data_IF_857869944954
#
_entry.id   IF_857869944954
#
_cell.length_a   1.000
_cell.length_b   1.000
_cell.length_c   1.000
_cell.angle_alpha   90.00
_cell.angle_beta   90.00
_cell.angle_gamma   90.00
#
_symmetry.space_group_name_H-M   'P 1'
#
loop_
_entity.id
_entity.type
_entity.pdbx_description
1 polymer ?
#
# COMPACT_ATOMS: atom_id res chain seq x y z
N UNK A 1 -0.39 43.76 24.13
CA UNK A 1 1.19 43.58 24.47
C UNK A 1 1.83 42.79 23.78
N UNK A 2 1.04 41.41 23.07
CA UNK A 2 2.18 40.77 22.27
C UNK A 2 2.61 41.13 20.98
N UNK A 3 1.62 41.95 19.96
CA UNK A 3 2.00 43.12 18.69
C UNK A 3 3.04 43.99 19.11
N UNK A 4 3.54 44.23 20.02
CA UNK A 4 4.96 44.95 20.15
C UNK A 4 5.90 43.89 20.06
N UNK A 5 6.05 43.17 20.51
CA UNK A 5 7.60 42.08 20.45
C UNK A 5 7.71 42.41 18.82
N UNK A 6 6.44 41.57 18.35
CA UNK A 6 6.89 41.61 16.66
C UNK A 6 7.25 42.42 15.94
N UNK A 7 7.47 43.28 16.62
CA UNK A 7 7.77 44.72 15.59
C UNK A 7 9.17 45.10 16.15
N UNK A 8 10.09 44.06 17.08
CA UNK A 8 11.03 44.50 17.46
C UNK A 8 12.19 43.54 16.75
N UNK A 9 11.70 42.30 16.55
CA UNK A 9 12.31 41.37 16.30
C UNK A 9 12.67 41.54 14.59
N UNK A 10 11.70 42.20 13.72
CA UNK A 10 12.27 42.47 12.39
C UNK A 10 13.11 42.76 12.10
N UNK A 11 13.56 44.37 12.50
CA UNK A 11 15.10 45.13 12.63
C UNK A 11 15.89 44.15 13.06
N UNK A 12 15.68 43.52 14.23
CA UNK A 12 17.25 43.08 14.88
C UNK A 12 17.52 41.44 14.20
N UNK A 13 16.79 40.94 13.36
CA UNK A 13 17.33 39.64 12.54
C UNK A 13 17.59 40.45 11.08
N UNK A 14 17.62 41.57 10.85
CA UNK A 14 18.21 42.02 9.85
C UNK A 14 19.78 42.66 9.91
N UNK A 15 19.91 42.64 10.52
CA UNK A 15 21.26 43.80 10.68
C UNK A 15 22.53 42.38 11.51
N UNK A 16 22.29 41.61 11.74
CA UNK A 16 23.52 40.52 12.70
C UNK A 16 23.68 39.22 11.53
N UNK A 17 24.16 39.11 10.82
CA UNK A 17 24.89 38.00 10.28
C UNK A 17 26.02 37.61 10.24
N UNK A 18 26.08 36.81 11.88
CA UNK A 18 27.45 36.48 12.64
C UNK A 18 26.94 34.94 12.82
N UNK A 19 27.84 34.32 12.42
CA UNK A 19 27.93 32.35 12.49
C UNK A 19 28.02 32.40 14.23
N UNK A 20 28.30 32.78 15.25
CA UNK A 20 28.50 32.65 16.37
C UNK A 20 26.94 32.55 17.06
N UNK A 21 26.24 33.61 16.61
CA UNK A 21 25.18 33.78 17.39
C UNK A 21 23.77 32.50 16.56
N UNK A 22 24.36 32.43 15.68
CA UNK A 22 23.33 30.77 14.91
C UNK A 22 23.56 29.58 15.84
N UNK A 23 24.52 29.50 16.83
CA UNK A 23 24.35 28.53 17.51
C UNK A 23 23.16 28.96 18.75
N UNK A 24 23.56 29.88 19.09
CA UNK A 24 23.23 30.65 20.59
C UNK A 24 21.36 30.60 20.05
N UNK A 25 21.11 31.04 18.48
CA UNK A 25 19.98 30.88 18.74
C UNK A 25 18.87 30.00 18.55
N UNK A 26 19.43 28.36 18.92
CA UNK A 26 18.45 27.55 18.50
C UNK A 26 17.83 27.10 19.99
N UNK A 27 18.77 27.49 20.65
CA UNK A 27 18.34 27.86 22.69
C UNK A 27 16.87 28.22 22.92
N UNK A 28 16.83 29.60 22.05
CA UNK A 28 15.57 30.67 22.65
C UNK A 28 14.35 29.83 21.20
N UNK A 29 14.62 29.41 20.12
CA UNK A 29 13.56 29.31 18.92
C UNK A 29 12.51 28.74 19.70
N UNK A 30 12.18 27.82 21.00
CA UNK A 30 10.58 27.19 21.29
C UNK A 30 10.45 28.42 21.97
N UNK A 31 10.89 29.45 22.46
CA UNK A 31 10.07 30.27 23.17
C UNK A 31 9.73 31.59 22.50
N UNK A 32 10.41 31.56 21.29
CA UNK A 32 9.89 32.34 19.84
C UNK A 32 9.20 32.11 19.08
N UNK A 33 8.80 30.91 18.83
CA UNK A 33 7.85 30.02 17.76
C UNK A 33 6.50 29.73 18.59
N UNK A 34 6.52 29.54 20.01
CA UNK A 34 5.24 29.07 20.50
C UNK A 34 4.40 30.43 20.63
N UNK A 35 4.90 31.78 21.12
CA UNK A 35 3.82 32.73 20.85
C UNK A 35 3.14 33.53 20.03
N UNK A 36 4.38 33.24 18.78
CA UNK A 36 3.85 33.36 16.93
C UNK A 36 2.81 32.44 16.33
N UNK A 37 2.87 31.15 16.72
CA UNK A 37 2.08 30.23 16.88
C UNK A 37 0.70 30.63 17.47
N UNK A 38 0.67 30.94 18.66
CA UNK A 38 -0.53 31.45 19.38
C UNK A 38 -1.65 32.11 18.16
N UNK A 39 -0.41 33.35 17.61
CA UNK A 39 -1.42 34.20 17.07
C UNK A 39 -2.08 33.59 15.27
N UNK A 40 -1.95 32.14 15.28
CA UNK A 40 -2.50 31.67 14.23
C UNK A 40 -4.22 31.61 14.17
N UNK A 41 -4.53 31.40 15.76
CA UNK A 41 -5.87 31.17 16.03
C UNK A 41 -6.60 32.29 16.12
N UNK A 42 -5.82 33.45 15.88
CA UNK A 42 -6.90 35.02 16.58
C UNK A 42 -7.56 34.98 14.96
N UNK A 43 -8.85 35.62 16.00
CA UNK A 43 -9.96 36.34 14.87
C UNK A 43 -9.90 37.34 13.93
N UNK A 44 -8.51 38.26 13.71
CA UNK A 44 -8.19 38.94 12.58
C UNK A 44 -7.18 38.42 12.05
N UNK A 45 -7.74 38.49 10.68
CA UNK A 45 -6.55 38.39 9.51
C UNK A 45 -5.41 38.86 9.37
N UNK A 46 -5.37 39.84 9.76
CA UNK A 46 -4.09 40.96 9.96
C UNK A 46 -3.11 40.24 10.83
N UNK A 47 -3.60 39.80 12.00
CA UNK A 47 -2.75 39.34 12.84
C UNK A 47 -2.48 38.20 12.34
N UNK A 48 -2.73 37.48 12.09
CA UNK A 48 -2.61 36.27 11.27
C UNK A 48 -1.68 36.19 10.57
N UNK A 49 -1.86 37.21 8.92
CA UNK A 49 -0.49 37.37 8.56
C UNK A 49 0.06 38.18 9.12
N UNK A 50 0.49 38.95 10.20
CA UNK A 50 1.76 39.28 10.77
C UNK A 50 2.39 38.46 11.69
N UNK A 51 1.55 37.59 11.71
CA UNK A 51 2.30 36.13 12.58
C UNK A 51 2.90 35.22 11.43
N UNK A 52 2.45 35.18 10.51
CA UNK A 52 3.23 34.24 9.66
C UNK A 52 4.53 34.88 9.09
N UNK A 53 4.40 36.14 8.36
CA UNK A 53 5.45 37.12 8.55
C UNK A 53 6.61 36.98 9.71
N UNK A 54 6.61 37.51 10.48
CA UNK A 54 7.29 37.20 11.96
C UNK A 54 7.70 35.75 11.56
N UNK A 55 7.18 34.84 11.71
CA UNK A 55 7.14 33.60 11.67
C UNK A 55 8.76 32.64 10.45
N UNK A 56 7.82 33.07 9.67
CA UNK A 56 9.16 32.87 8.37
C UNK A 56 10.45 33.99 8.49
N UNK A 57 10.38 34.67 9.02
CA UNK A 57 11.75 35.70 9.28
C UNK A 57 12.33 34.85 10.59
N UNK A 58 11.74 34.45 11.55
CA UNK A 58 12.54 33.31 12.65
C UNK A 58 13.60 32.02 11.84
N UNK A 59 12.05 31.32 11.05
CA UNK A 59 12.71 30.33 10.40
C UNK A 59 13.89 30.73 9.17
N UNK A 60 13.58 31.92 8.53
CA UNK A 60 14.67 31.96 7.48
C UNK A 60 16.23 32.12 8.64
N UNK A 61 16.22 32.94 9.77
CA UNK A 61 17.51 33.16 10.34
C UNK A 61 17.98 31.59 10.87
N UNK A 62 16.90 30.73 11.50
CA UNK A 62 17.26 29.46 11.99
C UNK A 62 17.83 28.66 11.39
N UNK A 63 16.94 28.63 10.19
CA UNK A 63 17.57 27.51 9.16
C UNK A 63 16.98 25.61 9.44
N UNK A 64 18.38 24.86 9.13
CA UNK A 64 18.16 24.23 10.19
C UNK A 64 18.08 23.60 11.54
N UNK A 65 18.20 24.78 12.23
CA UNK A 65 18.30 24.68 12.87
C UNK A 65 16.22 24.63 13.34
N UNK A 66 15.33 24.94 12.95
CA UNK A 66 14.03 24.66 13.21
C UNK A 66 13.45 23.17 12.99
N UNK A 67 14.25 22.27 12.59
CA UNK A 67 13.86 20.84 12.38
C UNK A 67 13.37 20.82 13.75
N UNK A 68 13.75 20.17 14.53
CA UNK A 68 13.67 19.46 15.87
C UNK A 68 11.91 20.37 16.17
N UNK A 69 11.78 21.58 15.51
CA UNK A 69 10.02 22.46 15.45
C UNK A 69 9.32 22.22 14.97
N UNK A 70 9.75 21.22 13.63
CA UNK A 70 9.17 20.86 12.29
C UNK A 70 7.43 20.62 12.78
N UNK A 71 7.33 19.85 13.42
CA UNK A 71 6.10 19.43 13.50
C UNK A 71 5.02 20.53 14.23
N UNK A 72 5.39 21.16 15.02
CA UNK A 72 4.83 22.40 15.33
C UNK A 72 4.63 23.53 14.60
N UNK A 73 5.76 23.62 13.58
CA UNK A 73 5.90 24.43 12.64
C UNK A 73 4.70 24.01 11.23
N UNK A 74 4.32 22.98 11.11
CA UNK A 74 3.82 22.07 9.78
C UNK A 74 2.37 21.97 10.67
N UNK A 75 2.04 22.37 11.97
CA UNK A 75 0.61 22.01 12.46
C UNK A 75 0.08 23.85 12.08
N UNK A 76 1.33 24.70 12.83
CA UNK A 76 0.54 25.96 12.08
C UNK A 76 0.75 26.76 11.03
N UNK A 77 1.32 26.41 10.14
CA UNK A 77 1.57 26.02 8.56
C UNK A 77 0.29 25.50 8.09
N UNK A 78 -0.20 24.14 8.35
CA UNK A 78 -1.26 23.45 7.34
C UNK A 78 -2.97 24.11 7.71
N UNK A 79 -2.11 25.24 8.89
CA UNK A 79 -3.76 25.88 9.23
C UNK A 79 -4.03 27.39 8.42
N UNK A 80 -3.02 27.77 8.03
CA UNK A 80 -2.53 28.91 7.31
C UNK A 80 -3.05 28.71 5.81
N UNK A 81 -2.66 27.75 5.21
CA UNK A 81 -2.53 27.54 4.02
C UNK A 81 -4.18 26.94 3.86
N UNK A 82 -4.87 26.46 4.21
CA UNK A 82 -6.28 26.31 4.47
C UNK A 82 -6.94 27.47 5.14
N UNK A 83 -6.67 28.97 5.32
CA UNK A 83 -6.85 30.19 5.96
C UNK A 83 -8.21 30.64 5.15
N UNK A 84 -9.34 30.93 5.60
CA UNK A 84 -10.72 31.76 4.86
C UNK A 84 -9.81 32.86 4.24
N UNK A 85 -9.07 33.82 5.17
CA UNK A 85 -8.47 34.94 3.95
C UNK A 85 -7.55 34.49 3.02
N UNK A 86 -7.84 35.09 1.74
CA UNK A 86 -6.63 34.82 0.51
C UNK A 86 -5.46 35.70 1.00
N UNK A 87 -5.39 36.30 1.55
CA UNK A 87 -4.06 36.95 1.72
C UNK A 87 -3.31 36.60 3.04
N UNK A 88 -4.07 35.92 3.54
CA UNK A 88 -3.04 35.33 4.77
C UNK A 88 -2.91 33.40 3.88
N UNK A 89 -3.29 32.88 3.13
CA UNK A 89 -3.48 31.74 2.55
C UNK A 89 -2.08 32.39 1.77
N UNK A 90 -1.63 33.60 0.94
CA UNK A 90 -0.81 33.54 -0.01
C UNK A 90 0.69 34.32 0.68
N UNK A 91 0.36 35.19 1.95
CA UNK A 91 1.20 35.38 2.86
C UNK A 91 2.45 33.78 3.47
N UNK A 92 1.47 32.62 3.84
CA UNK A 92 1.86 31.62 4.01
C UNK A 92 2.66 31.22 2.82
N UNK A 93 2.49 30.92 1.88
CA UNK A 93 3.34 30.41 0.59
C UNK A 93 4.76 29.79 0.71
N UNK A 94 4.95 31.73 1.18
CA UNK A 94 6.64 31.56 1.47
C UNK A 94 7.30 30.92 2.48
N UNK A 95 6.70 31.03 3.51
CA UNK A 95 6.79 30.35 4.44
C UNK A 95 6.84 28.90 4.37
N UNK A 96 5.58 27.86 4.08
CA UNK A 96 5.54 26.67 3.44
C UNK A 96 7.39 26.57 2.52
N UNK A 97 7.22 27.60 1.21
CA UNK A 97 8.45 27.10 0.53
C UNK A 97 9.70 26.82 1.15
N UNK A 98 9.59 28.00 2.22
CA UNK A 98 10.86 28.30 2.92
C UNK A 98 11.45 26.82 3.83
N UNK A 99 10.37 26.68 4.34
CA UNK A 99 9.92 25.00 5.04
C UNK A 99 10.26 23.80 4.72
N UNK A 100 9.77 23.83 2.91
CA UNK A 100 10.28 22.70 2.01
C UNK A 100 11.52 22.84 1.82
N UNK A 101 12.92 23.92 1.48
CA UNK A 101 13.64 24.05 1.35
C UNK A 101 14.64 23.56 1.83
N UNK A 102 14.57 23.92 3.42
CA UNK A 102 15.08 23.32 4.39
C UNK A 102 14.89 21.98 4.68
N UNK A 103 13.98 21.39 4.57
CA UNK A 103 13.34 19.97 4.79
C UNK A 103 14.37 19.28 3.46
N UNK A 104 14.55 19.29 2.30
CA UNK A 104 15.10 19.41 1.32
C UNK A 104 16.57 19.66 1.10
N UNK A 105 17.49 20.60 2.33
CA UNK A 105 18.61 21.01 2.12
C UNK A 105 18.76 19.85 3.20
N UNK A 106 18.80 19.62 4.16
CA UNK A 106 19.02 18.49 5.19
C UNK A 106 18.78 17.31 5.52
N UNK A 107 19.69 16.57 6.42
CA UNK A 107 19.47 14.74 6.53
C UNK A 107 19.33 15.07 7.99
N UNK A 108 18.59 15.75 8.94
CA UNK A 108 18.16 15.44 10.11
C UNK A 108 16.15 15.63 10.15
N UNK A 109 15.96 15.61 9.11
CA UNK A 109 14.21 15.54 9.10
C UNK A 109 13.70 14.25 9.58
N UNK A 110 13.21 14.76 10.78
CA UNK A 110 12.46 13.06 11.71
C UNK A 110 11.25 12.65 10.98
N UNK A 111 11.23 12.14 9.83
CA UNK A 111 10.11 11.60 9.25
C UNK A 111 9.64 10.75 9.84
N UNK A 112 9.67 9.75 11.05
CA UNK A 112 9.30 8.86 11.83
C UNK A 112 8.39 9.88 12.64
N UNK A 113 8.98 10.69 13.20
CA UNK A 113 7.98 12.12 14.29
C UNK A 113 6.92 12.69 13.16
N UNK A 114 6.95 12.91 12.24
CA UNK A 114 5.96 13.60 10.81
C UNK A 114 4.84 12.40 10.52
N UNK A 115 5.11 11.69 10.53
CA UNK A 115 3.76 10.53 9.95
C UNK A 115 2.76 10.50 10.65
N UNK A 116 2.48 10.80 12.24
CA UNK A 116 1.62 10.49 12.90
C UNK A 116 0.70 12.08 12.13
N UNK A 117 1.04 13.23 11.70
CA UNK A 117 0.75 14.55 11.35
C UNK A 117 0.23 14.68 9.78
N UNK A 118 0.86 13.78 9.23
CA UNK A 118 0.40 13.44 8.01
C UNK A 118 -0.82 12.72 7.79
N UNK A 119 -0.69 11.53 8.29
CA UNK A 119 -1.71 10.11 8.57
C UNK A 119 -3.45 10.93 9.44
N UNK A 120 -2.30 12.07 10.25
CA UNK A 120 -4.14 12.81 10.64
C UNK A 120 -4.68 13.47 9.40
N UNK A 121 -4.13 14.42 9.02
CA UNK A 121 -4.49 15.26 7.68
C UNK A 121 -5.05 15.22 6.76
N UNK A 122 -4.39 14.18 6.01
CA UNK A 122 -4.46 13.20 4.97
C UNK A 122 -6.17 13.67 4.35
N UNK A 123 -7.42 12.64 5.43
CA UNK A 123 -8.41 12.81 5.68
C UNK A 123 -9.45 14.42 5.73
N UNK A 124 -8.88 15.32 5.51
CA UNK A 124 -9.47 16.90 6.04
C UNK A 124 -10.22 16.91 3.86
N UNK A 125 -11.09 17.45 4.45
CA UNK A 125 -12.62 17.62 3.75
C UNK A 125 -11.94 19.15 3.46
N UNK A 126 -11.24 19.89 3.59
CA UNK A 126 -10.88 21.71 2.92
C UNK A 126 -9.70 21.20 1.63
N UNK A 127 -10.05 21.67 0.66
CA UNK A 127 -9.20 21.78 -0.98
C UNK A 127 -7.97 22.09 -0.60
N UNK A 128 -8.12 23.16 0.37
CA UNK A 128 -6.62 24.22 0.85
C UNK A 128 -5.38 23.32 1.17
N UNK A 129 -6.34 22.39 2.28
CA UNK A 129 -5.56 21.48 3.08
C UNK A 129 -5.14 20.35 2.66
N UNK A 130 -6.05 19.46 1.44
CA UNK A 130 -5.33 18.71 0.65
C UNK A 130 -4.51 19.30 -0.42
N UNK A 131 -4.73 20.12 -0.94
CA UNK A 131 -3.44 20.39 -1.62
C UNK A 131 -2.56 20.63 -1.30
N UNK A 132 -2.05 21.23 -0.09
CA UNK A 132 -0.86 21.32 0.80
C UNK A 132 -0.29 20.17 1.19
N UNK A 133 -1.28 19.11 1.73
CA UNK A 133 -0.87 17.67 2.01
C UNK A 133 0.05 16.98 1.01
N UNK A 134 -0.33 17.50 -0.09
CA UNK A 134 -0.22 16.41 -1.18
C UNK A 134 0.81 16.84 -1.99
N UNK A 135 1.36 18.50 -1.76
CA UNK A 135 2.59 19.46 -1.84
C UNK A 135 3.54 18.97 -1.20
N UNK A 136 3.31 18.83 0.14
CA UNK A 136 4.10 17.81 0.71
C UNK A 136 5.16 16.75 1.13
N UNK A 137 3.86 15.72 0.39
CA UNK A 137 4.15 14.32 0.37
C UNK A 137 4.84 14.39 -1.04
N UNK A 138 4.53 14.48 -2.31
CA UNK A 138 5.55 15.18 -3.40
C UNK A 138 7.16 15.96 -2.86
N UNK A 139 7.24 16.64 -2.05
CA UNK A 139 8.51 17.29 -1.39
C UNK A 139 9.23 15.87 -1.10
N UNK A 140 8.80 15.42 -0.38
CA UNK A 140 8.99 14.38 0.39
C UNK A 140 9.80 13.25 -0.61
N UNK A 141 8.43 12.61 -0.99
CA UNK A 141 9.22 11.51 -2.20
C UNK A 141 10.32 12.22 -3.22
N UNK A 142 10.63 13.60 -2.82
CA UNK A 142 11.86 13.61 -3.95
C UNK A 142 12.76 13.99 -3.49
N UNK A 143 13.10 13.48 -2.24
CA UNK A 143 14.44 13.72 -1.35
C UNK A 143 14.85 12.32 -1.29
N UNK A 144 15.95 12.30 -1.03
CA UNK A 144 16.98 10.37 -2.05
C UNK A 144 17.14 9.58 -0.46
N UNK A 145 17.04 10.53 0.69
CA UNK A 145 17.29 9.77 1.89
C UNK A 145 16.15 9.48 2.92
N UNK A 146 14.91 10.22 1.97
CA UNK A 146 13.42 9.95 3.04
C UNK A 146 12.60 8.69 2.15
N UNK A 147 12.24 7.75 2.78
CA UNK A 147 11.59 6.55 2.60
C UNK A 147 10.21 6.57 3.00
N UNK A 148 9.19 7.29 2.10
CA UNK A 148 8.02 7.30 2.19
C UNK A 148 6.75 6.02 2.12
N UNK A 149 7.68 4.96 1.14
CA UNK A 149 6.87 3.90 0.97
C UNK A 149 7.14 2.84 2.42
N UNK A 150 7.83 3.45 3.27
CA UNK A 150 7.49 2.31 4.12
C UNK A 150 5.96 2.75 5.11
N UNK A 151 5.52 4.01 4.87
CA UNK A 151 4.58 4.22 5.19
C UNK A 151 3.75 4.85 4.56
N UNK A 152 3.41 4.09 3.33
CA UNK A 152 2.55 4.10 2.36
C UNK A 152 1.23 3.23 3.20
N UNK A 153 1.25 2.30 3.74
CA UNK A 153 0.25 1.40 4.23
C UNK A 153 -1.14 2.43 5.04
N UNK A 154 -0.18 3.58 5.83
CA UNK A 154 -0.92 4.13 6.28
C UNK A 154 -2.00 5.70 6.04
N UNK A 155 -1.47 5.60 4.60
CA UNK A 155 -1.67 6.94 3.99
C UNK A 155 -2.43 6.31 2.55
N UNK A 156 -1.95 5.23 2.10
CA UNK A 156 -2.66 5.33 0.90
C UNK A 156 -3.98 5.45 0.32
N UNK A 157 -5.12 4.82 1.84
CA UNK A 157 -6.14 5.30 1.34
C UNK A 157 -6.51 6.69 1.71
N UNK A 158 -5.63 7.64 2.35
CA UNK A 158 -6.14 9.11 2.26
C UNK A 158 -5.77 9.82 0.80
N UNK A 159 -4.75 8.77 0.22
CA UNK A 159 -4.18 9.14 -1.07
C UNK A 159 -5.44 9.44 -2.43
N UNK A 160 -5.93 7.78 -2.11
CA UNK A 160 -7.56 7.69 -2.99
C UNK A 160 -8.68 8.96 -2.69
N UNK A 161 -8.40 9.13 -1.38
CA UNK A 161 -10.16 10.30 -1.11
C UNK A 161 -9.66 11.48 -1.95
N UNK A 162 -7.96 11.81 -1.71
CA UNK A 162 -7.83 13.19 -2.34
C UNK A 162 -7.69 13.07 -3.52
N UNK A 163 -7.64 12.12 -4.13
CA UNK A 163 -7.62 11.81 -5.86
C UNK A 163 -9.07 11.76 -6.06
N UNK A 164 -10.26 11.85 -5.42
CA UNK A 164 -11.97 12.12 -5.42
C UNK A 164 -11.94 13.68 -5.19
N UNK A 165 -10.75 14.75 -4.85
CA UNK A 165 -11.31 15.83 -5.19
C UNK A 165 -12.01 16.36 -5.84
N UNK A 166 -12.38 17.79 -5.51
CA UNK A 166 -13.76 18.23 -7.09
C UNK A 166 -12.32 19.29 -7.61
N UNK A 167 -11.43 19.28 -7.07
CA UNK A 167 -10.63 20.67 -8.28
C UNK A 167 -9.89 19.52 -8.92
N UNK A 168 -9.53 19.94 -10.32
CA UNK A 168 -8.97 19.32 -11.14
C UNK A 168 -7.48 19.48 -10.95
N UNK A 169 -6.90 20.54 -10.38
CA UNK A 169 -5.66 20.47 -10.11
C UNK A 169 -4.83 19.63 -9.44
N UNK A 170 -5.95 19.59 -7.95
CA UNK A 170 -5.38 18.52 -6.70
C UNK A 170 -5.27 16.96 -7.35
N UNK A 171 -6.43 17.00 -8.30
CA UNK A 171 -6.73 15.23 -8.95
C UNK A 171 -5.15 15.25 -9.43
N UNK A 172 -4.89 16.35 -10.82
CA UNK A 172 -3.87 15.89 -11.06
C UNK A 172 -2.59 15.77 -10.22
N UNK A 173 -2.35 16.77 -9.42
CA UNK A 173 -1.04 16.53 -8.02
C UNK A 173 -1.06 15.52 -7.70
N UNK A 174 -2.15 14.34 -6.95
CA UNK A 174 -2.39 13.44 -6.81
C UNK A 174 -2.17 11.76 -7.69
N UNK A 175 -2.51 12.04 -8.83
CA UNK A 175 -2.32 11.22 -9.52
C UNK A 175 -0.48 11.04 -9.75
N UNK A 176 -0.08 12.29 -9.75
CA UNK A 176 1.60 12.50 -9.95
C UNK A 176 1.92 11.76 -9.07
N UNK A 177 1.49 12.04 -7.71
CA UNK A 177 2.17 11.53 -6.36
C UNK A 177 1.51 9.99 -6.05
N UNK A 178 1.19 9.60 -6.37
CA UNK A 178 0.41 7.70 -6.50
C UNK A 178 1.41 7.27 -7.78
N UNK A 179 1.44 8.07 -9.26
CA UNK A 179 2.34 7.89 -9.82
C UNK A 179 3.72 7.29 -9.73
N UNK A 180 4.40 8.32 -9.08
CA UNK A 180 5.69 8.09 -8.02
C UNK A 180 5.58 6.88 -7.26
N UNK A 181 5.03 7.02 -6.33
CA UNK A 181 5.04 5.83 -5.00
C UNK A 181 5.13 4.56 -6.32
N UNK A 182 3.73 4.37 -7.16
CA UNK A 182 3.53 3.12 -8.05
C UNK A 182 5.58 2.84 -8.16
N UNK A 183 5.77 3.70 -9.66
CA UNK A 183 7.05 3.41 -9.68
C UNK A 183 7.67 2.76 -9.20
N UNK A 184 7.96 3.25 -7.69
CA UNK A 184 9.24 2.89 -6.73
C UNK A 184 8.69 1.58 -6.01
N UNK A 185 7.48 1.68 -6.11
CA UNK A 185 7.23 -0.09 -6.15
C UNK A 185 7.56 -0.98 -6.92
N UNK A 186 7.31 -0.53 -7.96
CA UNK A 186 8.39 -1.41 -9.25
C UNK A 186 9.46 -1.55 -9.33
N UNK A 187 10.11 -1.20 -9.17
CA UNK A 187 11.78 -0.78 -8.54
C UNK A 187 11.86 -1.43 -7.79
N UNK A 188 11.49 -1.63 -6.27
CA UNK A 188 11.83 -2.24 -5.24
C UNK A 188 10.84 -2.77 -4.90
N UNK A 189 10.55 -3.91 -5.45
CA UNK A 189 8.95 -5.06 -5.27
C UNK A 189 9.41 -5.34 -3.54
N UNK A 190 10.12 -6.08 -3.20
CA UNK A 190 10.63 -6.22 -2.43
C UNK A 190 10.36 -5.96 -0.19
N UNK A 191 10.56 -4.74 -0.85
CA UNK A 191 9.83 -3.82 0.89
C UNK A 191 9.01 -3.27 0.48
N UNK A 192 8.26 -4.05 -0.24
CA UNK A 192 7.02 -3.33 -0.43
C UNK A 192 5.90 -4.41 0.72
N UNK A 193 4.89 -3.54 1.81
CA UNK A 193 3.72 -4.69 2.36
C UNK A 193 2.60 -4.91 1.50
N UNK A 194 2.45 -5.51 0.14
CA UNK A 194 1.52 -5.53 -0.74
C UNK A 194 0.51 -6.17 0.19
N UNK A 195 0.69 -6.40 1.05
CA UNK A 195 -0.61 -7.50 2.35
C UNK A 195 -1.65 -6.01 2.92
N UNK A 196 -0.72 -5.31 3.47
CA UNK A 196 -1.60 -4.41 4.37
C UNK A 196 -1.91 -3.45 3.52
N UNK A 197 -1.64 -3.12 2.48
CA UNK A 197 -2.46 -2.28 1.45
C UNK A 197 -3.53 -3.11 0.31
N UNK A 198 -3.51 -4.49 0.21
CA UNK A 198 -4.33 -5.16 -0.40
C UNK A 198 -6.01 -5.07 -0.35
N UNK A 199 -6.55 -4.69 0.89
CA UNK A 199 -7.67 -4.39 1.57
C UNK A 199 -8.11 -2.82 1.24
N UNK A 200 -7.21 -2.38 1.11
CA UNK A 200 -7.25 -0.92 0.77
C UNK A 200 -7.92 -0.42 -1.18
N UNK A 201 -6.90 -0.98 -1.61
CA UNK A 201 -7.33 -1.69 -3.30
C UNK A 201 -8.22 -1.70 -3.21
N UNK A 202 -9.09 -2.88 -2.42
CA UNK A 202 -10.23 -3.49 -3.01
C UNK A 202 -10.92 -2.96 -2.61
N UNK A 203 -11.09 -1.83 -1.75
CA UNK A 203 -12.14 -1.06 -1.63
C UNK A 203 -12.49 0.36 -2.74
N UNK A 204 -11.21 0.80 -3.21
CA UNK A 204 -11.22 1.59 -3.78
C UNK A 204 -11.24 1.57 -5.41
N UNK A 205 -10.96 -0.06 -5.94
CA UNK A 205 -11.07 -0.72 -7.07
C UNK A 205 -12.82 -0.68 -7.63
N UNK A 206 -13.85 -0.65 -6.09
CA UNK A 206 -15.32 -0.56 -5.87
C UNK A 206 -15.74 1.37 -6.04
N UNK A 207 -14.92 2.00 -6.08
CA UNK A 207 -15.48 3.16 -5.86
C UNK A 207 -16.36 3.76 -7.72
N UNK A 208 -17.27 4.93 -6.71
CA UNK A 208 -18.15 5.21 -8.12
C UNK A 208 -17.56 6.04 -9.09
N UNK A 209 -16.35 6.77 -8.63
CA UNK A 209 -15.65 7.67 -9.71
C UNK A 209 -14.67 7.30 -10.56
N UNK A 210 -14.75 6.70 -11.93
CA UNK A 210 -13.94 6.49 -12.73
C UNK A 210 -12.28 6.26 -12.62
N UNK A 211 -11.97 7.70 -12.09
CA UNK A 211 -10.94 7.83 -11.92
C UNK A 211 -9.75 6.93 -10.81
N UNK A 212 -10.59 7.26 -9.63
CA UNK A 212 -10.47 6.47 -8.71
C UNK A 212 -10.54 4.86 -8.57
N UNK A 213 -11.29 4.66 -9.15
CA UNK A 213 -11.83 3.05 -10.06
C UNK A 213 -10.30 2.42 -10.61
N UNK A 214 -10.21 3.32 -11.85
CA UNK A 214 -9.54 2.86 -12.69
C UNK A 214 -7.68 2.84 -12.31
N UNK A 215 -7.70 3.88 -11.51
CA UNK A 215 -6.28 3.87 -11.00
C UNK A 215 -6.26 2.71 -9.66
N UNK A 216 -6.97 2.57 -8.78
CA UNK A 216 -7.09 1.66 -8.29
C UNK A 216 -6.85 0.00 -8.99
N UNK A 217 -7.42 0.28 -9.49
CA UNK A 217 -7.45 -1.45 -10.53
C UNK A 217 -6.25 -1.55 -11.23
N UNK A 218 -5.46 -0.61 -11.57
CA UNK A 218 -4.22 -0.10 -12.09
C UNK A 218 -2.99 -0.66 -11.34
N UNK A 219 -3.05 -0.43 -10.26
CA UNK A 219 -2.33 -0.67 -8.56
C UNK A 219 -2.47 -2.04 -8.41
N UNK A 220 -4.05 -2.74 -8.28
CA UNK A 220 -3.86 -4.18 -7.99
C UNK A 220 -3.59 -5.01 -9.23
N UNK A 221 -3.49 -4.42 -10.26
CA UNK A 221 -3.10 -5.44 -11.57
C UNK A 221 -1.00 -5.53 -11.22
N UNK A 222 -1.08 -4.09 -10.78
CA UNK A 222 0.59 -4.47 -10.73
C UNK A 222 0.86 -5.24 -9.38
N UNK A 223 0.10 -5.65 -8.39
CA UNK A 223 0.16 -6.10 -7.21
C UNK A 223 0.16 -7.38 -6.89
N UNK A 224 -0.59 -7.43 -7.99
CA UNK A 224 -0.71 -8.98 -8.58
C UNK A 224 0.28 -9.63 -9.29
N UNK A 225 0.57 -8.76 -10.12
CA UNK A 225 2.10 -9.22 -11.16
C UNK A 225 3.48 -9.50 -10.13
N UNK A 226 3.37 -8.14 -9.26
CA UNK A 226 4.92 -8.07 -8.57
C UNK A 226 4.84 -9.23 -7.41
N UNK A 227 3.85 -8.90 -6.31
CA UNK A 227 3.72 -9.83 -4.74
C UNK A 227 3.06 -11.15 -5.42
N UNK A 228 2.80 -11.51 -6.81
CA UNK A 228 2.15 -12.86 -6.99
C UNK A 228 1.73 -13.66 -5.84
N UNK A 229 1.91 -14.84 -5.30
CA UNK A 229 0.94 -15.31 -4.15
C UNK A 229 0.92 -14.90 -3.25
N UNK A 230 1.56 -14.31 -2.49
CA UNK A 230 1.42 -12.84 -1.40
C UNK A 230 0.03 -12.57 -1.75
N UNK A 231 -0.76 -12.10 -2.51
CA UNK A 231 -1.67 -11.80 -3.01
C UNK A 231 -3.33 -12.74 -2.78
N UNK A 232 -3.04 -14.41 -2.91
CA UNK A 232 -3.94 -15.38 -2.74
C UNK A 232 -4.51 -15.14 -1.35
N UNK A 233 -3.80 -14.41 -0.22
CA UNK A 233 -5.24 -14.62 1.14
C UNK A 233 -6.44 -13.44 0.88
N UNK A 234 -5.94 -12.67 -0.17
CA UNK A 234 -6.93 -11.37 -0.72
C UNK A 234 -8.03 -12.12 -2.17
N UNK A 235 -7.53 -13.17 -2.53
CA UNK A 235 -8.42 -13.00 -3.72
C UNK A 235 -10.01 -13.14 -3.72
N UNK A 236 -10.54 -13.43 -2.56
CA UNK A 236 -12.32 -13.24 -2.43
C UNK A 236 -12.45 -11.66 -2.62
N UNK A 237 -11.86 -10.67 -1.81
CA UNK A 237 -11.85 -9.57 -1.85
C UNK A 237 -11.69 -9.02 -3.32
N UNK A 238 -10.56 -9.33 -4.00
CA UNK A 238 -9.86 -9.15 -5.29
C UNK A 238 -11.48 -9.29 -6.64
N UNK A 239 -11.40 -10.31 -6.35
CA UNK A 239 -12.80 -11.23 -7.07
C UNK A 239 -13.97 -10.22 -7.46
N UNK A 240 -14.38 -9.73 -5.60
CA UNK A 240 -15.74 -9.48 -5.51
C UNK A 240 -15.53 -7.50 -6.19
N UNK A 241 -14.56 -7.07 -6.09
CA UNK A 241 -13.93 -5.84 -7.00
C UNK A 241 -13.56 -6.04 -8.81
N UNK A 242 -13.12 -6.98 -8.60
CA UNK A 242 -12.72 -7.43 -10.39
C UNK A 242 -14.16 -8.04 -11.19
N UNK A 243 -14.59 -8.65 -11.08
CA UNK A 243 -15.75 -9.13 -11.79
C UNK A 243 -16.49 -8.48 -11.98
N UNK A 244 -17.45 -7.63 -11.38
CA UNK A 244 -18.53 -6.82 -12.02
C UNK A 244 -18.16 -6.22 -13.07
N UNK A 245 -16.34 -5.59 -12.90
CA UNK A 245 -15.81 -4.76 -13.85
C UNK A 245 -16.12 -5.37 -15.67
N UNK A 246 -15.64 -6.81 -15.56
CA UNK A 246 -15.65 -7.57 -16.54
C UNK A 246 -16.73 -7.23 -17.93
N UNK A 247 -18.05 -7.14 -17.06
CA UNK A 247 -19.26 -7.04 -17.95
C UNK A 247 -19.48 -5.21 -18.35
N UNK A 248 -18.57 -4.59 -18.21
CA UNK A 248 -18.53 -3.08 -18.24
C UNK A 248 -18.55 -2.87 -19.82
N UNK A 249 -19.84 -2.09 -20.39
CA UNK A 249 -19.40 -1.03 -21.54
C UNK A 249 -18.81 -0.71 -22.14
N UNK A 250 -18.28 0.24 -23.46
CA UNK A 250 -17.45 0.61 -24.38
C UNK A 250 -16.67 1.75 -23.05
N UNK A 251 -17.77 2.25 -22.58
CA UNK A 251 -17.43 3.66 -21.49
C UNK A 251 -16.72 3.87 -20.79
N UNK A 252 -16.77 2.22 -19.86
CA UNK A 252 -15.62 1.99 -18.82
C UNK A 252 -15.07 1.28 -19.55
N UNK A 253 -14.73 1.29 -20.73
CA UNK A 253 -13.31 0.04 -21.94
C UNK A 253 -12.12 -0.31 -20.73
N UNK A 254 -11.48 1.17 -20.55
CA UNK A 254 -10.44 1.04 -19.88
C UNK A 254 -10.49 0.13 -18.51
N UNK A 255 -11.16 0.22 -17.80
CA UNK A 255 -11.27 -0.67 -16.29
C UNK A 255 -11.80 -1.77 -16.61
N UNK A 256 -12.85 -2.19 -17.89
CA UNK A 256 -12.54 -3.37 -18.14
C UNK A 256 -11.83 -4.38 -18.45
N UNK A 257 -10.59 -3.83 -19.33
CA UNK A 257 -9.56 -3.96 -19.90
C UNK A 257 -8.43 -4.47 -18.51
N UNK A 258 -8.09 -3.42 -17.93
CA UNK A 258 -7.71 -3.80 -16.62
C UNK A 258 -7.64 -4.93 -15.79
N UNK A 259 -9.51 -5.08 -15.63
CA UNK A 259 -9.67 -5.66 -14.65
C UNK A 259 -9.93 -7.07 -15.59
N UNK A 260 -9.56 -7.24 -16.63
CA UNK A 260 -9.26 -8.88 -17.47
C UNK A 260 -8.21 -9.15 -17.09
N UNK A 261 -7.19 -8.44 -17.03
CA UNK A 261 -5.76 -8.63 -16.91
C UNK A 261 -5.52 -9.15 -15.48
N UNK A 262 -6.45 -8.13 -14.55
CA UNK A 262 -6.20 -8.83 -13.06
C UNK A 262 -6.87 -10.17 -12.65
N UNK A 263 -7.86 -10.86 -13.55
CA UNK A 263 -8.64 -11.61 -13.45
C UNK A 263 -7.96 -13.13 -13.70
N UNK A 264 -7.12 -12.81 -15.17
CA UNK A 264 -6.57 -13.65 -15.69
C UNK A 264 -4.97 -14.10 -14.87
N UNK A 265 -4.94 -12.78 -14.25
CA UNK A 265 -3.56 -12.86 -13.30
C UNK A 265 -3.60 -13.57 -12.14
N UNK A 266 -4.40 -13.18 -11.51
CA UNK A 266 -4.80 -13.84 -10.21
C UNK A 266 -5.48 -15.23 -10.39
N UNK A 267 -6.34 -15.56 -11.42
CA UNK A 267 -6.47 -17.15 -12.08
C UNK A 267 -5.09 -17.87 -12.19
N UNK A 268 -4.07 -17.59 -12.76
CA UNK A 268 -2.82 -18.17 -12.92
C UNK A 268 -1.83 -17.97 -11.21
N UNK A 269 -2.16 -17.41 -10.75
CA UNK A 269 -1.69 -17.62 -9.20
C UNK A 269 -2.03 -18.93 -8.33
N UNK A 270 -3.31 -19.95 -8.96
CA UNK A 270 -3.62 -20.31 -8.26
C UNK A 270 -2.97 -22.30 -9.01
N UNK A 271 -2.37 -22.98 -8.21
CA UNK A 271 -1.95 -23.86 -8.83
C UNK A 271 -2.02 -25.15 -7.77
N UNK A 272 -2.19 -26.70 -8.25
CA UNK A 272 -2.12 -28.12 -7.93
C UNK A 272 -1.69 -28.14 -6.70
N UNK A 273 -0.99 -27.32 -5.78
CA UNK A 273 -0.23 -27.34 -4.81
C UNK A 273 -1.33 -26.97 -3.71
N UNK A 274 -1.84 -25.73 -4.20
CA UNK A 274 -3.13 -25.06 -3.49
C UNK A 274 -4.22 -26.39 -2.50
N UNK A 275 -4.35 -27.71 -3.71
CA UNK A 275 -5.16 -28.83 -2.97
C UNK A 275 -4.84 -29.21 -1.82
N UNK A 276 -3.39 -29.31 -1.35
CA UNK A 276 -2.89 -30.25 -0.04
C UNK A 276 -3.90 -29.51 0.94
N UNK A 277 -4.09 -30.43 2.14
CA UNK A 277 -4.94 -30.55 2.97
C UNK A 277 -4.05 -29.96 4.14
N UNK A 278 -4.31 -28.90 5.00
CA UNK A 278 -3.42 -28.76 5.59
C UNK A 278 -2.80 -30.01 7.06
N UNK A 279 -3.82 -31.12 7.11
CA UNK A 279 -3.40 -32.39 8.02
C UNK A 279 -1.80 -32.85 7.33
N UNK A 280 -1.52 -32.79 6.32
CA UNK A 280 -0.15 -32.68 5.42
C UNK A 280 1.15 -32.30 6.10
N UNK A 281 0.73 -31.07 7.10
CA UNK A 281 1.66 -29.62 7.51
C UNK A 281 1.81 -30.30 9.33
N UNK A 282 0.70 -31.00 9.80
CA UNK A 282 0.90 -31.17 11.48
C UNK A 282 1.74 -32.28 11.63
N UNK A 283 2.11 -33.40 10.41
CA UNK A 283 2.86 -34.82 10.71
C UNK A 283 4.15 -34.74 10.59
N UNK A 284 4.37 -33.36 10.26
CA UNK A 284 6.05 -32.86 10.24
C UNK A 284 6.48 -32.91 11.49
N UNK A 285 5.92 -32.06 12.76
CA UNK A 285 5.90 -31.70 13.90
C UNK A 285 5.85 -32.98 15.07
N UNK A 286 5.70 -33.84 14.85
CA UNK A 286 5.87 -34.61 16.40
C UNK A 286 6.38 -35.92 16.08
N UNK A 287 7.54 -35.93 15.00
CA UNK A 287 8.40 -37.10 15.45
C UNK A 287 10.02 -36.29 15.70
N UNK A 288 10.10 -35.65 16.68
CA UNK A 288 11.04 -35.47 17.77
C UNK A 288 10.87 -35.30 19.33
N UNK A 289 11.15 -36.28 19.70
CA UNK A 289 10.86 -36.44 21.47
C UNK A 289 12.40 -36.61 21.37
N UNK A 290 12.87 -35.61 22.36
CA UNK A 290 14.76 -36.36 23.26
C UNK A 290 14.06 -36.34 24.69
N UNK A 291 14.64 -38.17 24.72
CA UNK A 291 14.64 -38.76 26.12
C UNK A 291 15.21 -38.01 26.71
N UNK A 292 14.97 -38.24 28.20
CA UNK A 292 16.00 -37.47 29.22
C UNK A 292 16.97 -38.54 29.21
N UNK A 293 18.07 -37.46 29.81
CA UNK A 293 19.38 -37.72 30.29
C UNK A 293 19.79 -38.59 31.74
N UNK A 294 20.72 -39.16 32.02
CA UNK A 294 21.40 -39.35 33.03
C UNK A 294 22.86 -39.54 32.77
N UNK A 295 23.61 -39.41 33.75
CA UNK A 295 25.17 -38.54 33.37
C UNK A 295 26.50 -39.39 33.20
N UNK A 296 27.57 -38.24 32.98
CA UNK A 296 28.61 -38.36 33.30
C UNK A 296 29.37 -38.98 33.03
N UNK A 297 30.79 -39.19 32.74
CA UNK A 297 32.25 -39.13 32.67
C UNK A 297 33.68 -38.47 31.98
N UNK A 298 33.81 -37.64 32.68
CA UNK A 298 35.07 -36.57 31.82
C UNK A 298 36.46 -37.29 32.30
N UNK A 299 37.46 -37.08 32.24
CA UNK A 299 38.42 -35.98 30.87
C UNK A 299 39.61 -35.74 30.69
N UNK A 300 40.25 -35.06 29.79
CA UNK A 300 41.77 -34.89 29.95
C UNK A 300 42.78 -35.59 29.18
N UNK A 301 43.64 -35.08 28.35
CA UNK A 301 44.84 -33.55 28.76
C UNK A 301 45.98 -33.97 27.44
N UNK A 302 46.78 -33.22 27.39
CA UNK A 302 47.11 -32.23 26.42
C UNK A 302 48.01 -32.28 25.80
N UNK A 303 48.60 -30.77 25.18
CA UNK A 303 49.78 -30.30 24.73
C UNK A 303 50.28 -29.94 23.36
N UNK A 304 50.78 -28.99 22.86
CA UNK A 304 51.55 -28.43 22.49
C UNK A 304 51.91 -28.49 20.69
N UNK A 305 51.64 -27.81 19.74
CA UNK A 305 53.13 -27.04 19.45
C UNK A 305 53.42 -27.13 18.10
N UNK A 306 52.97 -26.47 16.50
CA UNK A 306 54.14 -25.97 16.11
C UNK A 306 53.11 -24.95 14.86
N UNK A 307 54.41 -23.68 14.36
CA UNK A 307 54.37 -22.96 13.60
C UNK A 307 54.76 -23.36 12.24
N UNK A 308 54.81 -23.02 10.79
CA UNK A 308 54.43 -21.78 10.24
C UNK A 308 54.77 -21.63 8.50
N UNK A 309 53.84 -20.81 7.98
CA UNK A 309 54.91 -20.33 6.68
C UNK A 309 54.01 -21.16 5.45
N UNK A 310 53.27 -19.75 4.87
CA UNK A 310 53.28 -19.46 3.27
C UNK A 310 52.96 -20.66 1.86
N UNK A 311 52.42 -20.24 1.23
CA UNK A 311 52.67 -19.82 -0.07
C UNK A 311 51.45 -20.65 -1.41
N UNK A 312 51.13 -19.43 -2.00
CA UNK A 312 51.10 -19.24 -3.59
C UNK A 312 49.71 -20.97 -4.63
N UNK A 313 49.44 -19.64 -5.27
CA UNK A 313 48.89 -20.22 -6.53
C UNK A 313 47.53 -21.19 -6.45
N UNK A 314 46.42 -20.67 -7.23
CA UNK A 314 45.73 -20.94 -8.71
C UNK A 314 45.62 -22.24 -8.91
N UNK A 315 44.98 -22.73 -9.92
CA UNK A 315 43.23 -22.79 -10.49
C UNK A 315 42.64 -23.73 -10.14
N UNK A 316 41.32 -23.58 -10.99
CA UNK A 316 39.81 -24.50 -11.29
C UNK A 316 39.95 -25.72 -10.63
N UNK A 317 38.54 -25.94 -10.76
CA UNK A 317 36.90 -25.74 -11.35
C UNK A 317 35.73 -25.93 -9.88
N UNK A 318 35.00 -25.42 -10.07
CA UNK A 318 33.35 -25.51 -10.29
C UNK A 318 32.54 -26.78 -8.89
N UNK A 319 31.94 -26.01 -7.94
CA UNK A 319 30.75 -26.67 -7.45
C UNK A 319 30.38 -25.40 -7.14
N UNK A 320 28.98 -25.20 -7.62
CA UNK A 320 28.13 -23.65 -6.94
C UNK A 320 27.53 -24.80 -6.00
N UNK A 321 27.37 -24.05 -4.92
CA UNK A 321 26.22 -24.06 -3.74
C UNK A 321 26.04 -22.83 -3.26
N UNK A 322 25.32 -21.88 -4.00
CA UNK A 322 23.90 -20.97 -3.79
C UNK A 322 23.35 -21.52 -2.43
N UNK A 323 23.94 -20.97 -1.77
CA UNK A 323 23.08 -20.83 -0.17
C UNK A 323 22.38 -19.24 -0.44
N UNK A 324 20.60 -20.01 -0.67
CA UNK A 324 19.68 -18.98 -0.68
C UNK A 324 18.24 -19.37 -0.65
N UNK A 325 18.51 -20.20 0.92
CA UNK A 325 16.62 -20.41 1.39
C UNK A 325 16.16 -18.86 1.34
N UNK A 326 15.40 -18.40 0.53
CA UNK A 326 14.28 -17.75 0.73
C UNK A 326 13.20 -18.20 2.01
N UNK A 327 13.16 -17.47 3.10
CA UNK A 327 12.01 -18.06 3.72
C UNK A 327 10.64 -17.48 2.54
N UNK A 328 10.28 -19.05 2.50
CA UNK A 328 8.96 -19.24 1.80
C UNK A 328 8.32 -18.46 2.83
N UNK A 329 7.50 -17.48 2.71
CA UNK A 329 6.02 -17.45 3.68
C UNK A 329 5.16 -18.35 3.06
N UNK A 330 4.45 -19.11 3.86
CA UNK A 330 3.52 -19.60 3.49
C UNK A 330 1.98 -19.19 3.52
N UNK A 331 2.55 -18.98 2.25
CA UNK A 331 1.16 -18.51 1.17
C UNK A 331 -0.78 -19.04 0.94
N UNK A 332 -1.80 -19.51 1.74
CA UNK A 332 -2.97 -19.78 2.00
C UNK A 332 -3.68 -19.13 0.96
N UNK A 333 -4.75 -19.76 -0.14
CA UNK A 333 -5.47 -19.61 -0.76
C UNK A 333 -7.24 -19.49 0.20
N UNK A 334 -7.37 -18.46 -0.13
CA UNK A 334 -8.57 -18.39 1.08
C UNK A 334 -9.33 -19.18 -0.24
N UNK A 335 -9.92 -20.03 -0.44
CA UNK A 335 -10.73 -21.30 -1.14
C UNK A 335 -12.61 -20.43 -0.73
N UNK A 336 -12.80 -21.21 0.34
CA UNK A 336 -13.89 -20.71 0.56
C UNK A 336 -14.62 -19.15 0.37
N UNK A 337 -13.30 -18.40 0.77
CA UNK A 337 -14.04 -17.24 0.44
C UNK A 337 -14.08 -16.76 -1.23
N UNK A 338 -13.58 -17.73 -2.05
CA UNK A 338 -13.46 -17.61 -3.48
C UNK A 338 -14.93 -18.27 -3.64
N UNK A 339 -15.30 -18.86 -3.65
CA UNK A 339 -16.31 -19.72 -4.23
C UNK A 339 -17.22 -19.31 -3.29
N UNK A 340 -17.79 -18.38 -2.52
CA UNK A 340 -18.49 -17.47 -2.01
C UNK A 340 -18.50 -16.61 -2.57
N UNK A 341 -18.01 -15.96 -3.23
CA UNK A 341 -18.00 -15.08 -4.21
C UNK A 341 -18.18 -15.13 -5.52
N UNK A 342 -18.19 -16.46 -5.88
CA UNK A 342 -18.09 -16.74 -7.36
C UNK A 342 -19.74 -17.15 -7.48
N UNK A 343 -20.52 -17.79 -5.64
CA UNK A 343 -22.03 -18.63 -5.91
C UNK A 343 -22.49 -17.16 -5.75
N UNK A 344 -22.10 -16.23 -5.14
CA UNK A 344 -22.77 -15.13 -4.74
C UNK A 344 -23.35 -14.28 -5.97
N UNK A 345 -22.53 -14.38 -7.10
CA UNK A 345 -22.12 -13.80 -8.75
C UNK A 345 -23.47 -14.85 -9.46
N UNK A 346 -23.01 -16.07 -9.21
CA UNK A 346 -24.07 -16.91 -9.98
C UNK A 346 -25.54 -16.88 -9.31
N UNK A 347 -25.24 -16.61 -8.33
CA UNK A 347 -27.44 -16.14 -8.04
C UNK A 347 -28.06 -14.84 -8.25
N UNK A 348 -27.01 -14.26 -8.79
CA UNK A 348 -27.61 -12.36 -9.16
C UNK A 348 -27.72 -12.77 -10.82
N UNK A 349 -28.88 -12.92 -10.98
CA UNK A 349 -30.01 -12.35 -12.07
C UNK A 349 -29.36 -11.48 -12.86
N UNK A 350 -28.71 -9.98 -12.39
CA UNK A 350 -28.54 -9.13 -13.03
C UNK A 350 -27.77 -9.06 -13.69
N UNK A 351 -26.65 -10.22 -13.05
CA UNK A 351 -25.20 -10.04 -13.11
C UNK A 351 -25.30 -9.78 -15.27
N UNK A 352 -23.86 -9.26 -15.74
CA UNK A 352 -23.74 -9.32 -16.99
C UNK A 352 -22.96 -10.81 -17.48
N UNK A 353 -23.60 -11.17 -18.61
CA UNK A 353 -23.04 -12.33 -19.27
C UNK A 353 -21.57 -12.68 -19.16
N UNK A 354 -20.63 -11.41 -19.32
CA UNK A 354 -19.37 -11.78 -19.36
C UNK A 354 -18.68 -11.85 -18.02
N UNK A 355 -19.53 -11.50 -17.02
CA UNK A 355 -18.87 -11.76 -15.60
C UNK A 355 -19.46 -13.03 -15.28
N UNK A 356 -20.58 -13.58 -15.57
CA UNK A 356 -21.12 -15.30 -15.48
C UNK A 356 -19.92 -15.85 -16.14
N UNK A 357 -19.67 -15.71 -17.43
CA UNK A 357 -19.09 -16.42 -18.04
C UNK A 357 -17.22 -16.64 -17.30
N UNK A 358 -16.91 -15.50 -16.72
CA UNK A 358 -15.75 -15.62 -16.13
C UNK A 358 -15.88 -16.34 -14.54
N UNK A 359 -16.73 -16.10 -14.19
CA UNK A 359 -17.13 -17.01 -13.01
C UNK A 359 -17.38 -18.55 -12.61
N UNK A 360 -17.63 -18.93 -14.18
CA UNK A 360 -18.03 -20.61 -14.28
C UNK A 360 -16.56 -20.77 -14.89
N UNK A 361 -15.44 -19.72 -15.59
CA UNK A 361 -13.92 -20.38 -16.20
C UNK A 361 -13.29 -20.14 -14.76
N UNK A 362 -13.79 -19.81 -13.21
CA UNK A 362 -13.19 -19.63 -12.15
C UNK A 362 -13.37 -21.30 -11.47
N UNK A 363 -14.98 -21.31 -11.55
CA UNK A 363 -14.86 -22.44 -10.86
C UNK A 363 -14.51 -24.15 -11.84
N UNK A 364 -14.21 -23.49 -13.28
CA UNK A 364 -13.62 -24.61 -13.60
C UNK A 364 -12.40 -24.51 -13.39
N UNK A 365 -11.76 -23.78 -13.51
CA UNK A 365 -10.01 -23.71 -13.08
C UNK A 365 -9.72 -24.08 -11.69
N UNK A 366 -10.78 -24.07 -10.65
CA UNK A 366 -10.81 -24.72 -9.36
C UNK A 366 -11.04 -25.83 -9.32
N UNK A 367 -11.88 -26.32 -10.32
CA UNK A 367 -11.69 -27.85 -9.87
C UNK A 367 -11.11 -28.58 -10.65
N UNK A 368 -9.97 -28.33 -11.73
CA UNK A 368 -9.02 -29.06 -12.63
C UNK A 368 -7.60 -28.47 -11.17
N UNK A 369 -7.32 -27.10 -10.66
CA UNK A 369 -6.55 -27.20 -9.41
C UNK A 369 -6.32 -27.34 -8.29
N UNK A 370 -7.78 -27.52 -7.91
CA UNK A 370 -7.96 -27.50 -6.38
C UNK A 370 -9.19 -28.51 -5.86
N UNK A 371 -9.40 -29.56 -6.78
CA UNK A 371 -10.42 -30.79 -6.87
C UNK A 371 -10.89 -31.14 -5.82
N UNK A 372 -10.00 -31.68 -4.24
CA UNK A 372 -10.53 -31.93 -3.35
C UNK A 372 -10.28 -30.82 -1.84
N UNK A 373 -10.57 -29.71 -1.91
CA UNK A 373 -10.52 -28.47 -1.37
C UNK A 373 -11.98 -28.79 -2.24
N UNK A 374 -12.73 -27.81 -3.72
CA UNK A 374 -13.67 -27.83 -4.13
C UNK A 374 -14.99 -28.77 -3.93
N UNK A 375 -14.45 -30.34 -3.97
CA UNK A 375 -15.06 -30.89 -3.14
C UNK A 375 -16.37 -31.00 -2.35
N UNK A 376 -15.88 -29.91 -1.72
CA UNK A 376 -16.63 -29.76 -0.06
C UNK A 376 -17.44 -28.90 -0.62
N UNK A 377 -17.56 -27.95 -1.86
CA UNK A 377 -18.11 -27.01 -2.06
C UNK A 377 -19.27 -27.53 -3.03
N UNK A 378 -19.25 -28.85 -3.59
CA UNK A 378 -19.44 -28.99 -5.03
C UNK A 378 -21.40 -29.58 -4.69
N UNK A 379 -21.87 -29.71 -3.64
CA UNK A 379 -22.90 -29.44 -3.24
C UNK A 379 -24.26 -28.83 -3.34
N UNK A 380 -23.40 -27.98 -2.62
CA UNK A 380 -24.21 -26.25 -2.66
C UNK A 380 -24.16 -25.47 -4.05
N UNK A 381 -22.54 -26.01 -5.01
CA UNK A 381 -22.83 -25.29 -5.86
C UNK A 381 -23.57 -26.05 -7.43
N UNK A 382 -23.88 -27.38 -7.35
CA UNK A 382 -24.28 -28.23 -8.12
C UNK A 382 -25.54 -27.63 -9.05
N UNK A 383 -26.74 -27.58 -8.02
CA UNK A 383 -28.20 -27.09 -8.56
C UNK A 383 -28.07 -25.62 -9.26
N UNK A 384 -27.10 -24.83 -8.73
CA UNK A 384 -27.33 -23.21 -9.59
C UNK A 384 -26.52 -23.87 -10.60
N UNK A 385 -24.92 -24.33 -10.73
CA UNK A 385 -24.43 -24.74 -12.29
C UNK A 385 -25.28 -25.45 -13.53
N UNK A 386 -26.36 -26.13 -12.58
CA UNK A 386 -27.17 -27.08 -13.96
C UNK A 386 -28.24 -25.92 -14.02
N UNK A 387 -29.06 -24.97 -13.14
CA UNK A 387 -29.94 -23.97 -13.33
C UNK A 387 -29.40 -23.32 -14.52
N UNK A 388 -28.22 -22.33 -14.34
CA UNK A 388 -26.97 -20.91 -14.96
C UNK A 388 -26.69 -22.39 -16.71
N UNK A 389 -26.60 -23.51 -16.67
CA UNK A 389 -26.47 -23.96 -17.95
C UNK A 389 -27.83 -24.33 -18.60
N UNK A 390 -28.86 -24.55 -18.04
CA UNK A 390 -30.07 -24.89 -18.43
C UNK A 390 -30.60 -23.25 -19.18
N UNK A 391 -30.48 -21.89 -18.62
CA UNK A 391 -31.14 -20.87 -18.67
C UNK A 391 -30.71 -20.28 -19.40
N UNK A 392 -29.72 -19.99 -20.29
CA UNK A 392 -29.11 -18.92 -20.99
C UNK A 392 -27.93 -19.19 -22.20
N UNK A 393 -28.63 -18.63 -23.32
CA UNK A 393 -27.35 -18.30 -24.19
C UNK A 393 -26.55 -19.25 -25.06
N UNK A 394 -26.37 -19.76 -26.80
CA UNK A 394 -25.72 -20.32 -26.97
C UNK A 394 -24.21 -20.42 -26.54
N UNK A 395 -23.75 -18.96 -26.54
CA UNK A 395 -22.27 -18.47 -25.95
C UNK A 395 -21.95 -19.42 -24.35
N UNK A 396 -22.93 -18.80 -23.39
CA UNK A 396 -22.96 -19.67 -21.86
C UNK A 396 -22.69 -20.98 -22.12
N UNK A 397 -23.51 -21.98 -22.97
CA UNK A 397 -23.54 -23.27 -23.51
C UNK A 397 -21.66 -23.50 -24.21
N UNK A 398 -21.47 -22.43 -24.89
CA UNK A 398 -19.88 -23.17 -25.60
C UNK A 398 -18.65 -22.85 -24.26
N UNK A 399 -18.98 -21.56 -23.52
CA UNK A 399 -17.87 -20.87 -22.41
C UNK A 399 -17.82 -21.77 -21.44
N UNK A 400 -19.04 -22.67 -21.41
CA UNK A 400 -19.27 -23.77 -20.45
C UNK A 400 -19.02 -25.01 -20.51
N UNK A 401 -17.95 -26.23 -20.12
CA UNK A 401 -18.38 -27.31 -21.16
C UNK A 401 -18.45 -27.95 -20.00
N UNK A 402 -19.76 -28.45 -20.62
CA UNK A 402 -20.78 -29.11 -20.14
C UNK A 402 -20.31 -30.71 -20.50
N UNK A 403 -19.26 -30.59 -21.25
CA UNK A 403 -18.46 -32.09 -21.26
C UNK A 403 -17.50 -31.70 -20.28
N UNK A 404 -16.83 -31.22 -19.48
CA UNK A 404 -15.61 -30.98 -18.45
C UNK A 404 -16.77 -31.44 -17.35
N UNK A 405 -17.91 -30.81 -16.69
CA UNK A 405 -18.26 -31.16 -15.14
C UNK A 405 -18.23 -33.03 -15.37
N UNK A 406 -18.17 -33.15 -16.61
CA UNK A 406 -17.92 -35.23 -16.89
C UNK A 406 -16.83 -35.83 -16.46
N UNK A 407 -15.82 -34.90 -17.14
CA UNK A 407 -14.29 -35.00 -17.49
C UNK A 407 -13.04 -34.59 -15.98
N UNK A 408 -14.19 -34.21 -14.88
CA UNK A 408 -13.25 -33.57 -13.36
C UNK A 408 -13.13 -35.31 -13.13
N UNK A 409 -12.12 -35.96 -13.20
CA UNK A 409 -12.03 -36.93 -12.70
C UNK A 409 -11.79 -37.77 -11.38
N UNK A 410 -13.16 -37.38 -10.79
CA UNK A 410 -13.01 -37.68 -9.19
C UNK A 410 -14.61 -38.86 -8.96
N UNK A 411 -14.75 -39.80 -9.16
CA UNK A 411 -15.72 -41.00 -9.51
C UNK A 411 -17.39 -40.66 -9.22
N UNK A 412 -17.08 -39.85 -7.91
CA UNK A 412 -18.43 -39.32 -7.03
C UNK A 412 -19.18 -38.35 -7.59
N UNK A 413 -18.45 -37.43 -8.97
CA UNK A 413 -18.48 -36.12 -9.60
C UNK A 413 -19.54 -36.35 -10.52
N UNK A 414 -19.02 -37.55 -11.37
CA UNK A 414 -19.54 -38.36 -12.79
C UNK A 414 -21.17 -39.07 -12.33
N UNK A 415 -21.22 -39.93 -10.48
CA UNK A 415 -22.54 -40.21 -10.24
C UNK A 415 -23.72 -38.97 -10.23
N UNK A 416 -23.01 -37.46 -9.27
CA UNK A 416 -24.09 -36.83 -9.48
C UNK A 416 -24.62 -36.16 -10.77
N UNK A 417 -24.35 -35.96 -11.75
CA UNK A 417 -23.88 -35.16 -13.00
C UNK A 417 -24.84 -36.03 -13.90
N UNK A 418 -24.16 -37.56 -13.87
CA UNK A 418 -24.88 -38.34 -14.54
C UNK A 418 -26.24 -39.01 -14.38
N UNK A 419 -26.36 -38.75 -13.00
CA UNK A 419 -28.16 -39.12 -13.00
C UNK A 419 -28.91 -37.75 -13.42
N UNK A 420 -28.70 -36.82 -13.09
CA UNK A 420 -29.04 -35.40 -13.15
C UNK A 420 -29.22 -34.63 -15.06
N UNK A 421 -28.64 -35.56 -15.32
CA UNK A 421 -29.00 -35.07 -17.31
C UNK A 421 -29.97 -36.43 -17.61
#
# INVERSE_FOLDING_TARGET
THGSAISVLSPWFSTHQSPSVYQDSGLYLKELIEPVLTCFNDADSRLRYYACEALYNIVKVARGSVLPHFNVLFDGLSKLAADPDPNVKSGSELLDRLLKDIVTESNQFDLVGFIPLLRERIYSNNQYARQFIISWILVLESVPDINLLDYLPEILDGLFQILGDNSKEIRKMCEVALGEFLKEIKKNPSSVKFAEMANILVIHCQAADDLIQLTAMCWMREFIQLAGRVMLPYSSGILTAVLPCLSYDDRKKNIKEVANVCNQSLMKLVIPEDDEMDEAKQSITLSAEPHPEEPVSKPEAPSTGSLDVSGDSSVSNASVCTVTSSERIQVTLNLDGIVQVLDCHLHDTSIGMMTRIAVLKWLYHLYIKTPRKMFRHTDSLFPILLRTLSDESDEVSAAAPAEVFLEAHHPHIQLSFGEAL
#
